data_IF_033861780879
#
_entry.id   IF_033861780879
#
_cell.length_a   1.000
_cell.length_b   1.000
_cell.length_c   1.000
_cell.angle_alpha   90.00
_cell.angle_beta   90.00
_cell.angle_gamma   90.00
#
_symmetry.space_group_name_H-M   'P 1'
#
loop_
_entity.id
_entity.type
_entity.pdbx_description
1 polymer ?
#
# COMPACT_ATOMS: atom_id res chain seq x y z
N UNK A 1 -16.19 -7.11 -21.14
CA UNK A 1 -14.59 -7.41 -20.31
C UNK A 1 -14.51 -8.79 -19.44
N UNK A 2 -13.93 -9.24 -19.66
CA UNK A 2 -13.48 -10.85 -18.64
C UNK A 2 -13.05 -10.41 -17.46
N UNK A 3 -13.84 -10.93 -16.31
CA UNK A 3 -13.96 -10.44 -14.92
C UNK A 3 -12.58 -10.76 -14.55
N UNK A 4 -11.83 -11.72 -15.17
CA UNK A 4 -10.57 -12.76 -14.59
C UNK A 4 -9.36 -12.06 -14.29
N UNK A 5 -8.85 -11.21 -15.30
CA UNK A 5 -7.60 -10.25 -15.10
C UNK A 5 -7.81 -8.98 -13.43
N UNK A 6 -8.76 -8.81 -13.38
CA UNK A 6 -9.23 -7.98 -12.63
C UNK A 6 -9.20 -8.45 -10.94
N UNK A 7 -10.02 -9.75 -10.92
CA UNK A 7 -10.04 -9.94 -10.17
C UNK A 7 -8.88 -11.12 -9.31
N UNK A 8 -8.16 -11.45 -10.41
CA UNK A 8 -6.56 -11.99 -9.72
C UNK A 8 -5.67 -11.02 -9.67
N UNK A 9 -5.61 -9.40 -9.50
CA UNK A 9 -4.65 -8.57 -9.23
C UNK A 9 -5.44 -8.13 -8.05
N UNK A 10 -7.37 -8.21 -7.41
CA UNK A 10 -7.29 -7.68 -6.71
C UNK A 10 -6.31 -8.75 -5.16
N UNK A 11 -7.10 -10.03 -5.35
CA UNK A 11 -6.68 -11.33 -4.53
C UNK A 11 -5.19 -10.79 -4.51
N UNK A 12 -4.43 -10.90 -5.40
CA UNK A 12 -2.66 -10.48 -5.17
C UNK A 12 -3.08 -9.21 -4.44
N UNK A 13 -2.96 -8.01 -4.37
CA UNK A 13 -2.85 -6.85 -3.76
C UNK A 13 -3.71 -6.66 -2.44
N UNK A 14 -4.59 -7.89 -1.97
CA UNK A 14 -5.19 -7.91 -0.56
C UNK A 14 -3.97 -9.11 -0.21
N UNK A 15 -3.56 -10.10 -0.80
CA UNK A 15 -3.00 -10.86 0.12
C UNK A 15 -1.39 -10.32 0.54
N UNK A 16 -1.14 -8.91 -0.46
CA UNK A 16 -0.18 -8.45 -0.16
C UNK A 16 0.10 -7.56 0.92
N UNK A 17 -0.55 -6.90 0.89
CA UNK A 17 -1.84 -5.96 2.07
C UNK A 17 -1.31 -6.04 3.23
N UNK A 18 -2.58 -7.84 3.67
CA UNK A 18 -2.15 -8.43 4.92
C UNK A 18 -0.85 -8.88 5.01
N UNK A 19 -0.11 -9.48 3.91
CA UNK A 19 1.44 -9.89 4.33
C UNK A 19 2.36 -8.64 4.32
N UNK A 20 2.08 -7.68 4.28
CA UNK A 20 2.78 -6.47 4.46
C UNK A 20 2.30 -5.77 5.76
N UNK A 21 1.17 -5.54 6.18
CA UNK A 21 0.64 -5.32 7.30
C UNK A 21 1.20 -5.98 8.59
N UNK A 22 1.41 -8.01 8.42
CA UNK A 22 1.88 -8.88 9.49
C UNK A 22 3.41 -8.02 9.59
N UNK A 23 3.95 -7.69 8.62
CA UNK A 23 5.48 -7.63 8.66
C UNK A 23 5.90 -6.06 9.23
N UNK A 24 4.80 -5.39 8.81
CA UNK A 24 4.94 -4.26 9.19
C UNK A 24 4.90 -4.52 10.93
N UNK A 25 3.93 -4.81 11.10
CA UNK A 25 3.89 -5.17 12.76
C UNK A 25 4.44 -5.77 13.73
N UNK A 26 5.36 -6.87 12.84
CA UNK A 26 6.51 -7.39 13.52
C UNK A 26 7.77 -6.85 13.37
N UNK A 27 7.97 -5.81 12.52
CA UNK A 27 8.82 -4.95 12.97
C UNK A 27 8.59 -4.08 14.02
N UNK A 28 7.87 -3.17 14.16
CA UNK A 28 7.16 -2.61 15.27
C UNK A 28 7.26 -3.27 16.30
N UNK A 29 7.13 -4.51 16.32
CA UNK A 29 7.27 -5.21 17.82
C UNK A 29 8.35 -5.78 18.08
N UNK A 30 9.59 -5.81 17.33
CA UNK A 30 10.58 -6.13 17.71
C UNK A 30 11.71 -5.24 18.74
N UNK A 31 10.97 -3.94 18.69
CA UNK A 31 11.76 -3.09 19.49
C UNK A 31 10.79 -2.64 21.04
N UNK A 32 9.26 -3.20 20.77
CA UNK A 32 7.96 -2.75 21.75
C UNK A 32 7.21 -4.70 21.45
N UNK A 33 7.58 -5.11 22.16
CA UNK A 33 7.05 -6.70 21.61
C UNK A 33 5.48 -6.87 22.93
N UNK A 34 5.01 -5.70 23.74
CA UNK A 34 3.66 -5.07 23.65
C UNK A 34 3.07 -5.32 22.66
N UNK A 35 3.35 -4.19 21.14
CA UNK A 35 2.97 -3.97 20.11
C UNK A 35 2.28 -5.20 19.44
N UNK A 36 2.99 -6.25 19.16
CA UNK A 36 2.82 -7.59 18.70
C UNK A 36 1.33 -8.05 19.40
N UNK A 37 1.28 -7.67 20.51
CA UNK A 37 -0.43 -8.28 21.25
C UNK A 37 -1.40 -8.36 20.38
N UNK A 38 -2.10 -8.84 19.95
CA UNK A 38 -3.54 -8.78 19.48
C UNK A 38 -4.42 -8.03 20.17
N UNK A 39 -4.21 -7.86 21.35
CA UNK A 39 -5.46 -6.98 22.33
C UNK A 39 -4.60 -5.40 22.27
N UNK A 40 -3.97 -5.39 21.64
CA UNK A 40 -3.18 -4.18 21.49
C UNK A 40 -3.78 -3.03 20.30
N UNK A 41 -4.00 -2.04 20.35
CA UNK A 41 -5.27 -1.11 19.20
C UNK A 41 -4.44 -0.69 18.00
N UNK A 42 -2.42 -0.37 18.75
CA UNK A 42 -2.08 0.26 17.26
C UNK A 42 -1.71 -1.09 16.41
N UNK A 43 -1.17 -2.01 17.35
CA UNK A 43 -1.55 -3.43 16.38
C UNK A 43 -2.63 -3.48 14.69
N UNK A 44 -4.04 -3.46 15.44
CA UNK A 44 -4.76 -3.17 14.75
C UNK A 44 -4.57 -1.92 13.41
N UNK A 45 -4.78 -0.96 13.89
CA UNK A 45 -4.70 0.56 13.08
C UNK A 45 -3.38 0.03 12.12
N UNK A 46 -2.17 -0.47 12.69
CA UNK A 46 -1.38 -0.44 11.22
C UNK A 46 -1.60 -1.69 10.13
N UNK A 47 -2.14 -3.36 10.78
CA UNK A 47 -3.07 -3.82 10.01
C UNK A 47 -4.52 -3.65 9.32
N UNK A 48 -4.90 -2.77 9.60
CA UNK A 48 -5.83 -2.25 8.76
C UNK A 48 -5.89 -1.00 7.88
N UNK A 49 -4.59 -0.39 7.98
CA UNK A 49 -3.64 0.80 7.07
C UNK A 49 -3.45 -0.47 6.11
N UNK A 50 -2.67 -1.29 6.20
CA UNK A 50 -2.18 -1.98 4.91
C UNK A 50 -2.57 -2.62 4.03
N UNK A 51 -3.82 -3.22 5.15
CA UNK A 51 -5.11 -3.87 4.53
C UNK A 51 -5.60 -2.61 3.39
N UNK A 52 -6.25 -1.52 3.77
CA UNK A 52 -6.30 -0.80 2.96
C UNK A 52 -5.64 0.39 1.74
N UNK A 53 -4.40 0.24 2.28
CA UNK A 53 -3.11 0.02 0.97
C UNK A 53 -3.27 -0.80 -0.41
N UNK A 54 -3.53 -2.04 0.11
CA UNK A 54 -3.65 -2.81 -0.55
C UNK A 54 -5.16 -2.86 -1.62
N UNK A 55 -6.03 -2.76 -0.84
CA UNK A 55 -7.55 -2.52 -1.29
C UNK A 55 -7.73 -1.21 -2.20
N UNK A 56 -6.48 -0.06 -1.62
CA UNK A 56 -7.18 1.15 -2.60
C UNK A 56 -6.42 0.73 -3.90
N UNK A 57 -5.01 0.16 -3.73
CA UNK A 57 -4.00 -0.09 -4.99
C UNK A 57 -4.92 -1.03 -5.81
N UNK A 58 -5.01 -1.79 -5.38
CA UNK A 58 -6.60 -2.65 -6.49
C UNK A 58 -7.33 -2.42 -6.75
N UNK A 59 -7.92 -1.63 -6.58
CA UNK A 59 -9.04 -0.47 -6.88
C UNK A 59 -8.61 1.00 -7.88
N UNK A 60 -7.24 1.21 -7.92
CA UNK A 60 -7.06 2.27 -8.76
C UNK A 60 -6.55 1.21 -9.76
N UNK A 61 -5.91 0.38 -9.68
CA UNK A 61 -5.72 -0.98 -10.54
C UNK A 61 -6.65 -1.14 -12.11
N UNK A 62 -7.73 0.15 -11.87
CA UNK A 62 -9.00 -0.03 -13.01
C UNK A 62 -8.86 0.95 -13.65
N UNK A 63 -8.44 1.90 -12.80
CA UNK A 63 -8.16 3.32 -13.40
C UNK A 63 -6.40 3.16 -13.45
N UNK A 64 -6.32 2.99 -15.06
CA UNK A 64 -5.17 3.11 -15.81
C UNK A 64 -4.68 4.84 -16.30
N UNK A 65 -5.62 5.59 -16.26
CA UNK A 65 -5.92 6.90 -16.69
C UNK A 65 -6.04 7.93 -15.43
N UNK A 66 -5.21 8.44 -15.52
CA UNK A 66 -5.48 9.78 -14.54
C UNK A 66 -7.29 10.68 -14.65
N UNK A 67 -8.21 10.43 -13.52
CA UNK A 67 -9.50 10.87 -13.78
C UNK A 67 -9.85 11.80 -14.80
N UNK A 68 -8.60 12.52 -13.83
CA UNK A 68 -8.85 14.59 -14.07
C UNK A 68 -7.74 14.81 -15.42
N UNK A 69 -6.98 14.14 -15.46
CA UNK A 69 -5.79 14.61 -16.52
C UNK A 69 -5.69 13.97 -17.96
N UNK A 70 -6.06 12.39 -18.23
CA UNK A 70 -5.82 11.86 -18.94
C UNK A 70 -4.54 11.29 -19.57
N UNK A 71 -3.49 11.41 -19.00
CA UNK A 71 -2.56 10.81 -18.67
C UNK A 71 -2.37 9.48 -18.52
N UNK A 72 -1.49 8.31 -19.03
CA UNK A 72 -0.78 7.08 -18.69
C UNK A 72 -0.32 7.12 -16.79
N UNK A 73 -1.10 6.84 -15.74
CA UNK A 73 -0.26 6.85 -14.41
C UNK A 73 0.27 5.62 -14.39
N UNK A 74 1.56 5.35 -14.43
CA UNK A 74 2.41 4.38 -14.26
C UNK A 74 2.45 3.98 -13.08
N UNK A 75 2.38 2.81 -13.06
CA UNK A 75 2.28 1.64 -11.73
C UNK A 75 3.15 2.10 -10.89
N UNK A 76 4.26 2.79 -10.80
CA UNK A 76 5.60 2.59 -9.82
C UNK A 76 4.67 4.17 -8.93
N UNK A 77 4.31 5.36 -9.75
CA UNK A 77 3.94 6.71 -9.25
C UNK A 77 2.77 6.10 -8.57
N UNK A 78 1.40 5.87 -9.43
CA UNK A 78 0.09 5.51 -8.88
C UNK A 78 0.28 4.71 -7.67
N UNK A 79 1.22 3.87 -7.13
CA UNK A 79 1.27 2.77 -6.06
C UNK A 79 1.59 3.68 -5.48
N UNK A 80 2.83 4.40 -5.31
CA UNK A 80 3.57 5.32 -4.34
C UNK A 80 3.06 5.90 -3.65
N UNK A 81 2.12 6.88 -4.63
CA UNK A 81 0.99 8.09 -4.25
C UNK A 81 0.52 7.82 -3.69
N UNK A 82 -0.72 6.70 -3.96
CA UNK A 82 -2.27 6.49 -3.33
C UNK A 82 -1.68 5.33 -1.92
N UNK A 83 0.00 4.93 -1.61
CA UNK A 83 0.10 4.27 -0.22
C UNK A 83 0.77 5.50 0.60
N UNK A 84 1.14 6.67 -0.32
CA UNK A 84 1.13 7.77 0.78
C UNK A 84 0.26 7.84 2.04
N UNK A 85 -1.00 8.25 0.47
CA UNK A 85 -2.58 9.24 0.67
C UNK A 85 -2.69 8.69 2.02
N UNK A 86 -3.46 7.15 1.59
CA UNK A 86 -3.90 6.39 2.48
C UNK A 86 -3.00 6.60 4.32
N UNK A 87 -1.52 6.19 4.11
CA UNK A 87 -1.00 6.32 5.46
C UNK A 87 -1.02 7.53 5.64
N UNK A 88 -1.73 8.58 5.79
CA UNK A 88 -1.92 10.13 6.35
C UNK A 88 -2.48 9.57 7.41
N UNK A 89 -4.08 9.24 8.23
CA UNK A 89 -4.03 9.20 8.99
C UNK A 89 -3.26 8.25 10.14
N UNK A 90 -2.66 7.28 9.51
CA UNK A 90 -1.58 6.66 10.68
C UNK A 90 -0.39 7.21 10.91
N UNK A 91 -0.58 7.85 9.59
CA UNK A 91 0.99 8.91 10.09
C UNK A 91 0.50 10.72 11.13
N UNK A 92 -0.59 10.71 10.94
CA UNK A 92 -1.19 11.82 11.79
C UNK A 92 -1.17 11.14 13.03
N UNK A 93 -1.93 10.25 13.40
CA UNK A 93 -2.07 9.37 14.62
C UNK A 93 -0.55 8.96 15.27
N UNK A 94 0.63 8.96 14.76
CA UNK A 94 1.72 8.94 15.39
C UNK A 94 2.29 10.55 15.99
N UNK A 95 1.74 11.34 15.27
CA UNK A 95 2.22 12.86 16.13
C UNK A 95 1.68 12.87 17.45
N UNK A 96 0.57 11.98 18.05
CA UNK A 96 0.52 12.25 19.36
C UNK A 96 0.78 11.01 20.55
N UNK A 97 1.77 10.42 19.47
CA UNK A 97 2.94 9.31 20.74
C UNK A 97 3.91 10.51 20.92
N UNK A 98 3.80 9.93 22.62
CA UNK A 98 4.53 10.29 23.56
C UNK A 98 6.45 10.01 22.60
N UNK A 99 7.25 11.51 22.96
CA UNK A 99 8.67 11.51 22.39
C UNK A 99 9.52 10.85 23.30
N UNK A 100 9.86 9.85 22.44
CA UNK A 100 11.06 9.20 22.49
C UNK A 100 12.38 9.77 22.63
N UNK A 101 13.46 9.29 23.24
CA UNK A 101 14.94 9.52 23.45
C UNK A 101 15.47 9.14 21.89
N UNK A 102 14.69 8.46 21.17
CA UNK A 102 15.39 7.49 19.55
C UNK A 102 14.60 8.27 18.49
N UNK A 103 13.46 8.54 18.73
CA UNK A 103 12.58 9.06 17.81
C UNK A 103 11.75 10.67 18.16
N UNK A 104 11.29 11.63 17.50
CA UNK A 104 10.44 12.53 17.57
C UNK A 104 9.45 11.99 16.32
N UNK A 105 8.14 12.94 17.25
CA UNK A 105 7.25 12.49 16.49
C UNK A 105 7.40 12.93 14.71
N UNK A 106 7.58 13.60 14.55
CA UNK A 106 7.96 14.34 13.15
C UNK A 106 8.83 13.30 12.50
N UNK A 107 9.47 12.41 12.82
CA UNK A 107 10.66 11.24 12.21
C UNK A 107 9.40 10.10 12.25
N UNK A 108 8.41 9.67 12.79
CA UNK A 108 7.41 8.95 13.13
C UNK A 108 6.56 8.84 11.83
N UNK A 109 6.58 10.06 11.87
CA UNK A 109 5.12 10.37 10.63
C UNK A 109 6.02 10.77 9.34
N UNK A 110 7.38 10.95 9.43
CA UNK A 110 7.87 10.96 7.79
C UNK A 110 8.07 9.39 7.23
N UNK A 111 8.45 8.39 8.35
CA UNK A 111 8.67 7.61 8.02
C UNK A 111 7.65 6.81 7.89
N UNK A 112 6.43 6.62 8.72
CA UNK A 112 5.33 6.37 8.43
C UNK A 112 4.66 6.18 6.80
N UNK A 113 4.71 7.58 6.59
CA UNK A 113 4.09 8.21 5.20
C UNK A 113 5.37 7.50 3.77
N UNK A 114 6.63 7.80 4.51
CA UNK A 114 7.74 7.04 3.17
C UNK A 114 7.11 5.52 3.25
N UNK A 115 6.98 4.45 4.39
CA UNK A 115 6.49 3.21 4.26
C UNK A 115 5.56 2.82 3.82
N UNK A 116 4.44 3.87 3.82
CA UNK A 116 3.15 3.59 3.10
C UNK A 116 3.51 3.82 1.70
N UNK A 117 4.15 5.14 1.39
CA UNK A 117 4.85 4.85 -0.41
C UNK A 117 5.35 3.61 -1.20
N UNK A 118 6.54 3.44 -0.23
CA UNK A 118 6.87 1.63 -0.62
C UNK A 118 6.33 0.91 -1.03
N UNK A 119 5.47 0.14 0.46
CA UNK A 119 4.07 -0.50 0.13
C UNK A 119 3.58 -0.81 -0.56
N UNK A 120 2.62 0.69 -0.96
CA UNK A 120 2.09 1.35 -2.27
C UNK A 120 2.60 0.73 -3.05
N UNK A 121 4.04 1.25 -3.84
CA UNK A 121 4.48 0.42 -5.02
C UNK A 121 4.89 -0.71 -5.02
N UNK A 122 5.11 -1.51 -3.96
CA UNK A 122 5.80 -2.86 -4.16
C UNK A 122 4.43 -3.41 -4.63
N UNK A 123 3.37 -3.23 -3.69
CA UNK A 123 1.55 -4.12 -4.31
C UNK A 123 1.46 -3.60 -5.42
N UNK A 124 1.50 -2.07 -5.92
CA UNK A 124 1.37 -1.76 -7.51
C UNK A 124 1.75 -3.10 -8.46
N UNK A 125 3.42 -2.98 -7.98
CA UNK A 125 4.23 -3.42 -9.45
C UNK A 125 3.79 -4.83 -9.48
N UNK A 126 3.68 -5.52 -8.14
CA UNK A 126 3.44 -6.70 -8.10
C UNK A 126 2.14 -7.56 -8.53
N UNK A 127 1.19 -6.80 -8.30
CA UNK A 127 -0.16 -6.63 -8.68
C UNK A 127 -0.88 -6.57 -10.23
N UNK A 128 0.31 -5.39 -10.74
CA UNK A 128 0.16 -5.27 -12.31
C UNK A 128 0.60 -6.48 -13.23
N UNK A 129 2.10 -6.77 -12.24
CA UNK A 129 2.75 -7.45 -13.24
C UNK A 129 1.80 -8.96 -13.41
N UNK A 130 1.25 -9.93 -12.24
CA UNK A 130 0.86 -10.78 -11.58
C UNK A 130 -0.61 -10.76 -12.72
N UNK A 131 -1.48 -9.81 -12.21
CA UNK A 131 -2.76 -9.43 -12.89
C UNK A 131 -3.23 -9.45 -14.02
N UNK A 132 -2.19 -8.76 -14.83
CA UNK A 132 -1.99 -8.42 -16.12
C UNK A 132 -2.80 -6.65 -16.35
N UNK A 133 -3.34 -5.98 -15.83
CA UNK A 133 -3.73 -4.78 -15.90
C UNK A 133 -3.49 -3.53 -16.61
N UNK A 134 -2.08 -3.55 -16.51
CA UNK A 134 -1.03 -2.50 -16.79
C UNK A 134 -0.45 -3.36 -18.02
N UNK A 135 -0.49 -4.09 -18.81
CA UNK A 135 0.43 -4.69 -19.87
C UNK A 135 0.32 -4.01 -21.21
N UNK A 136 -0.77 -3.41 -21.09
CA UNK A 136 -1.52 -2.88 -22.51
C UNK A 136 -1.12 -1.09 -22.13
N UNK A 137 -0.22 -1.04 -20.79
CA UNK A 137 0.37 0.51 -20.75
C UNK A 137 1.94 0.38 -21.35
N UNK A 138 1.98 -0.82 -20.54
CA UNK A 138 3.81 -1.27 -21.08
C UNK A 138 4.16 -1.78 -22.45
N UNK A 139 3.08 -1.64 -23.67
CA UNK A 139 3.05 -1.49 -24.86
C UNK A 139 3.66 -3.48 -24.79
N UNK A 140 3.00 -4.10 -23.69
CA UNK A 140 3.18 -5.70 -23.86
C UNK A 140 1.92 -6.70 -24.29
N UNK A 141 1.30 -5.73 -24.77
CA UNK A 141 -0.30 -6.58 -24.94
C UNK A 141 0.23 -7.81 -26.56
N UNK A 142 0.05 -8.75 -26.18
CA UNK A 142 0.13 -9.93 -27.57
C UNK A 142 -0.91 -9.97 -28.07
N UNK A 143 -2.05 -9.46 -27.72
CA UNK A 143 -3.81 -9.08 -28.64
C UNK A 143 -3.02 -8.13 -29.26
N UNK A 144 -2.04 -7.00 -29.55
CA UNK A 144 -1.54 -6.23 -30.73
C UNK A 144 -1.35 -6.28 -32.05
N UNK A 145 -1.95 -7.41 -32.49
CA UNK A 145 -1.68 -8.21 -33.68
C UNK A 145 -3.47 -9.36 -33.86
#
# INVERSE_FOLDING_TARGET
MSAKPALKRFVVAMVLGVAFGYLCAYLAGRHQPELLSLTHPIFWTIMSDRILIGLVVALAGAYTMHPVFGFPFRPWVRGSCLGMMVSIPLAAGSLNAPATPMASPWLIFILTLVSGGIYGLVIDLLATRIGGQGAALLGNDPSGA
#
